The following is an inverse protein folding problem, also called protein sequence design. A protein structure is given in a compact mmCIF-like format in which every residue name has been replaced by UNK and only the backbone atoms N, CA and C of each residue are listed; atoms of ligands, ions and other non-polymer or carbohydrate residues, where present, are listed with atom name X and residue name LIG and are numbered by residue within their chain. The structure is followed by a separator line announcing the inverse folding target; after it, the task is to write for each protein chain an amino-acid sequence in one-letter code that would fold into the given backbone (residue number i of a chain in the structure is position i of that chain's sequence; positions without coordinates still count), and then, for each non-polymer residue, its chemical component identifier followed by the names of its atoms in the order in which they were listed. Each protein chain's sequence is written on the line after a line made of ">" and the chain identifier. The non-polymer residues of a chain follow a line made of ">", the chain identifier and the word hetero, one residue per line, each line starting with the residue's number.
data_IF_578919237732
#
_entry.id   IF_578919237732
#
_cell.length_a   1.000
_cell.length_b   1.000
_cell.length_c   1.000
_cell.angle_alpha   90.00
_cell.angle_beta   90.00
_cell.angle_gamma   90.00
#
_symmetry.space_group_name_H-M   'P 1'
#
loop_
_entity.id
_entity.type
_entity.pdbx_description
1 polymer ?
#
# COMPACT_ATOMS: atom_id res chain seq x y z
N UNK A 1 -26.79 1.78 39.46
CA UNK A 1 -26.95 0.88 38.51
C UNK A 1 -27.61 1.36 36.89
N UNK A 2 -28.41 2.70 36.82
CA UNK A 2 -28.77 3.13 35.81
C UNK A 2 -27.60 3.33 34.70
N UNK A 3 -26.58 3.73 35.05
CA UNK A 3 -25.30 4.24 34.06
C UNK A 3 -24.74 3.05 33.65
N UNK A 4 -24.66 1.49 34.25
CA UNK A 4 -24.44 0.85 33.31
C UNK A 4 -25.05 0.00 32.38
N UNK A 5 -26.26 0.08 33.02
CA UNK A 5 -27.80 -0.28 31.91
C UNK A 5 -27.60 0.66 30.80
N UNK A 6 -27.58 1.86 30.91
CA UNK A 6 -27.71 2.52 29.62
C UNK A 6 -26.13 2.82 28.80
N UNK A 7 -24.47 2.40 29.48
CA UNK A 7 -23.46 1.90 29.01
C UNK A 7 -23.91 0.62 28.06
N UNK A 8 -24.22 -0.68 28.20
CA UNK A 8 -25.23 -1.82 28.11
C UNK A 8 -26.26 -1.43 26.84
N UNK A 9 -27.02 -0.46 26.73
CA UNK A 9 -27.72 0.04 25.53
C UNK A 9 -27.00 0.22 24.62
N UNK A 10 -26.37 1.10 24.58
CA UNK A 10 -25.50 2.04 23.84
C UNK A 10 -24.62 1.04 23.04
N UNK A 11 -24.05 0.39 23.43
CA UNK A 11 -23.27 -0.92 22.91
C UNK A 11 -23.73 -1.76 22.40
N UNK A 12 -24.76 -2.44 22.68
CA UNK A 12 -25.29 -3.26 22.27
C UNK A 12 -25.94 -2.54 21.01
N UNK A 13 -26.52 -1.64 20.70
CA UNK A 13 -26.78 -0.55 19.93
C UNK A 13 -26.27 -0.67 18.46
N UNK A 14 -24.89 -0.27 19.23
CA UNK A 14 -23.40 -0.01 18.27
C UNK A 14 -23.27 -1.41 17.35
N UNK A 15 -23.61 -2.23 17.88
CA UNK A 15 -23.40 -3.81 17.61
C UNK A 15 -24.30 -4.33 16.49
N UNK A 16 -25.52 -3.62 16.45
CA UNK A 16 -26.17 -3.72 15.68
C UNK A 16 -26.44 -3.31 14.70
N UNK A 17 -25.96 -2.24 13.83
CA UNK A 17 -25.66 -1.72 12.65
C UNK A 17 -25.07 -2.73 11.70
N UNK A 18 -26.26 -3.12 10.55
CA UNK A 18 -24.93 -4.02 9.74
C UNK A 18 -24.15 -3.49 9.19
N UNK A 19 -22.79 -3.68 9.16
CA UNK A 19 -21.71 -3.11 8.45
C UNK A 19 -22.29 -3.67 6.45
N UNK A 20 -23.15 -2.91 5.68
CA UNK A 20 -23.38 -3.57 4.56
C UNK A 20 -22.40 -2.77 3.52
N UNK A 21 -21.08 -2.83 3.66
CA UNK A 21 -20.22 -3.27 2.77
C UNK A 21 -20.12 -3.59 1.86
N UNK A 22 -21.36 -2.65 0.38
CA UNK A 22 -20.84 -3.32 -0.81
C UNK A 22 -20.18 -3.30 -1.39
N UNK A 23 -18.69 -4.36 -1.38
CA UNK A 23 -17.28 -4.27 -2.26
C UNK A 23 -17.56 -3.08 -3.40
N UNK A 24 -17.34 -2.55 -3.65
CA UNK A 24 -17.44 -2.11 -5.12
C UNK A 24 -17.08 -2.70 -6.70
N UNK A 25 -17.27 -3.05 -7.55
CA UNK A 25 -16.98 -3.58 -8.94
C UNK A 25 -15.76 -2.75 -8.86
N UNK A 26 -14.67 -3.32 -9.19
CA UNK A 26 -13.75 -2.78 -10.09
C UNK A 26 -13.37 -3.21 -11.46
N UNK A 27 -13.95 -4.43 -11.90
CA UNK A 27 -14.11 -5.02 -13.36
C UNK A 27 -14.46 -6.39 -13.91
N UNK A 28 -14.00 -6.56 -14.68
CA UNK A 28 -14.33 -8.07 -15.08
C UNK A 28 -13.48 -8.89 -15.93
N UNK A 29 -13.41 -10.07 -15.71
CA UNK A 29 -12.32 -10.75 -16.30
C UNK A 29 -12.97 -11.35 -17.37
N UNK A 30 -11.77 -11.06 -18.78
CA UNK A 30 -11.88 -11.35 -20.32
C UNK A 30 -11.41 -12.73 -20.13
N UNK A 31 -10.03 -12.68 -19.50
CA UNK A 31 -10.19 -14.32 -20.03
C UNK A 31 -9.26 -14.57 -18.83
N UNK A 32 -9.05 -15.98 -18.96
CA UNK A 32 -7.93 -16.50 -17.80
C UNK A 32 -7.57 -18.07 -18.17
N UNK A 33 -6.30 -18.17 -17.87
CA UNK A 33 -5.60 -19.38 -17.55
C UNK A 33 -4.87 -19.76 -16.23
N UNK A 34 -5.24 -20.92 -15.33
CA UNK A 34 -4.74 -21.20 -13.92
C UNK A 34 -4.79 -19.91 -13.19
N UNK A 35 -5.39 -19.12 -13.69
CA UNK A 35 -5.58 -17.90 -12.32
C UNK A 35 -6.76 -18.36 -11.41
N UNK A 36 -6.92 -17.37 -10.04
CA UNK A 36 -7.46 -18.11 -9.55
C UNK A 36 -8.10 -16.76 -8.34
N UNK A 37 -9.14 -16.91 -7.77
CA UNK A 37 -10.00 -15.26 -7.04
C UNK A 37 -10.38 -16.19 -5.67
N UNK A 38 -10.21 -15.54 -4.61
CA UNK A 38 -10.82 -16.47 -3.61
C UNK A 38 -10.39 -17.97 -3.55
N UNK A 39 -9.27 -18.25 -4.11
CA UNK A 39 -9.08 -19.77 -4.10
C UNK A 39 -10.21 -20.50 -4.70
N UNK A 40 -10.91 -19.76 -5.51
CA UNK A 40 -11.76 -20.54 -6.89
C UNK A 40 -11.16 -20.18 -7.97
N UNK A 41 -11.63 -20.97 -9.15
CA UNK A 41 -10.45 -21.12 -10.87
C UNK A 41 -11.49 -19.88 -11.24
N UNK A 42 -10.58 -18.78 -11.68
CA UNK A 42 -11.60 -17.49 -12.33
C UNK A 42 -11.04 -17.89 -14.13
N UNK A 43 -12.52 -17.35 -14.64
CA UNK A 43 -13.16 -17.53 -15.83
C UNK A 43 -13.60 -16.18 -16.29
N UNK A 44 -13.88 -16.14 -17.32
CA UNK A 44 -14.32 -15.31 -18.34
C UNK A 44 -15.85 -14.71 -17.73
N UNK A 45 -15.64 -13.57 -17.79
CA UNK A 45 -16.79 -12.73 -17.35
C UNK A 45 -17.09 -12.81 -15.73
N UNK A 46 -16.17 -13.40 -15.15
CA UNK A 46 -16.34 -13.03 -13.43
C UNK A 46 -16.13 -11.65 -13.05
N UNK A 47 -17.26 -11.34 -12.01
CA UNK A 47 -17.13 -10.12 -11.68
C UNK A 47 -15.84 -9.84 -10.69
N UNK A 48 -15.22 -9.15 -11.02
CA UNK A 48 -14.27 -8.51 -9.73
C UNK A 48 -14.23 -7.43 -8.72
N UNK A 49 -14.47 -7.14 -7.70
CA UNK A 49 -14.69 -6.87 -6.26
C UNK A 49 -13.78 -6.05 -5.81
N UNK A 50 -13.82 -5.20 -5.04
CA UNK A 50 -12.42 -4.01 -4.76
C UNK A 50 -12.51 -4.54 -3.20
N UNK A 51 -10.90 -5.03 -3.40
CA UNK A 51 -10.13 -6.02 -2.57
C UNK A 51 -9.60 -7.19 -2.35
N UNK A 52 -10.33 -7.92 -4.09
CA UNK A 52 -10.24 -8.83 -4.70
C UNK A 52 -8.35 -9.19 -4.82
N UNK A 53 -7.85 -10.50 -4.70
CA UNK A 53 -6.40 -10.74 -5.01
C UNK A 53 -6.71 -11.80 -6.32
N UNK A 54 -5.71 -11.10 -7.04
CA UNK A 54 -6.21 -12.63 -8.06
C UNK A 54 -4.38 -12.99 -7.96
N UNK A 55 -4.16 -14.62 -8.26
CA UNK A 55 -3.30 -15.65 -8.30
C UNK A 55 -3.28 -16.25 -9.69
N UNK A 56 -2.08 -15.87 -10.62
CA UNK A 56 -1.95 -16.96 -11.28
C UNK A 56 -1.02 -17.52 -11.43
N UNK A 57 -1.23 -18.87 -11.85
CA UNK A 57 0.42 -20.13 -11.68
C UNK A 57 1.46 -20.41 -12.07
N UNK A 58 2.06 -21.01 -12.59
CA UNK A 58 3.05 -20.89 -13.28
C UNK A 58 3.50 -21.41 -14.60
N UNK A 59 1.98 -21.10 -15.48
CA UNK A 59 1.90 -21.25 -16.93
C UNK A 59 0.89 -20.65 -17.03
N UNK A 60 -0.16 -19.58 -16.30
CA UNK A 60 -1.17 -19.19 -16.10
C UNK A 60 -0.75 -17.55 -17.31
N UNK A 61 -2.12 -17.23 -17.66
CA UNK A 61 -2.65 -15.41 -17.93
C UNK A 61 -3.75 -15.18 -17.12
N UNK A 62 -3.84 -14.13 -16.68
CA UNK A 62 -5.09 -13.35 -16.42
C UNK A 62 -5.56 -11.90 -17.01
N UNK A 63 -6.51 -11.65 -17.87
CA UNK A 63 -6.70 -10.83 -18.68
C UNK A 63 -7.95 -10.33 -18.25
N UNK A 64 -8.01 -9.03 -17.48
CA UNK A 64 -9.13 -8.14 -17.30
C UNK A 64 -9.31 -6.50 -17.46
N UNK A 65 -10.44 -6.66 -17.91
CA UNK A 65 -11.41 -5.10 -17.95
C UNK A 65 -11.52 -4.60 -16.64
N UNK A 66 -11.13 -3.48 -16.52
CA UNK A 66 -11.51 -2.37 -15.53
C UNK A 66 -12.44 -1.43 -16.02
N UNK A 67 -13.32 -1.23 -14.92
CA UNK A 67 -14.12 -0.15 -14.98
C UNK A 67 -13.80 1.47 -15.41
N UNK A 68 -14.03 1.79 -16.15
CA UNK A 68 -13.75 2.64 -16.75
C UNK A 68 -12.95 2.55 -17.91
N UNK A 69 -12.58 1.99 -18.44
CA UNK A 69 -12.25 1.08 -19.44
C UNK A 69 -10.30 0.93 -20.05
N UNK A 70 -10.17 0.64 -18.52
CA UNK A 70 -8.60 0.34 -18.37
C UNK A 70 -8.46 -1.48 -18.51
N UNK A 71 -7.06 -1.63 -18.86
CA UNK A 71 -6.98 -2.70 -19.38
C UNK A 71 -5.68 -3.66 -18.14
N UNK A 72 -5.85 -4.61 -17.50
CA UNK A 72 -4.97 -5.36 -16.91
C UNK A 72 -4.47 -6.70 -17.49
N UNK A 73 -3.35 -7.20 -17.83
CA UNK A 73 -2.84 -7.96 -18.33
C UNK A 73 -1.87 -8.95 -16.97
N UNK A 74 -2.32 -10.26 -16.51
CA UNK A 74 -1.41 -10.45 -15.69
C UNK A 74 -0.78 -11.63 -15.87
N UNK A 75 1.01 -12.38 -16.05
CA UNK A 75 1.51 -13.48 -16.60
C UNK A 75 1.59 -13.96 -15.20
N UNK A 76 2.85 -15.59 -15.62
CA UNK A 76 2.75 -16.39 -14.77
C UNK A 76 3.54 -15.78 -13.42
N UNK A 77 2.97 -17.02 -12.34
CA UNK A 77 3.22 -16.77 -10.98
C UNK A 77 3.02 -15.17 -10.60
N UNK A 78 2.24 -14.95 -10.99
CA UNK A 78 1.91 -13.29 -10.62
C UNK A 78 0.71 -13.08 -9.70
N UNK A 79 0.66 -12.39 -8.48
CA UNK A 79 -0.51 -11.95 -7.36
C UNK A 79 -0.60 -10.78 -7.26
N UNK A 80 -2.18 -10.31 -7.57
CA UNK A 80 -2.13 -9.06 -7.79
C UNK A 80 -3.19 -8.60 -6.55
N UNK A 81 -3.24 -7.68 -6.04
CA UNK A 81 -4.61 -6.92 -5.82
C UNK A 81 -5.52 -5.66 -6.48
N UNK A 82 -6.47 -5.73 -6.40
CA UNK A 82 -7.43 -4.74 -7.24
C UNK A 82 -8.14 -4.20 -6.07
N UNK A 83 -8.14 -2.92 -5.95
CA UNK A 83 -8.64 -2.16 -4.95
C UNK A 83 -9.50 -0.48 -5.81
N UNK A 84 -10.59 -0.51 -5.55
CA UNK A 84 -11.26 0.60 -6.13
C UNK A 84 -11.43 1.64 -5.00
N UNK A 85 -10.56 3.17 -5.38
CA UNK A 85 -10.00 4.20 -4.75
C UNK A 85 -10.70 5.06 -5.16
N UNK A 86 -12.51 5.87 -4.56
CA UNK A 86 -12.88 6.53 -5.24
C UNK A 86 -13.43 6.58 -6.80
N UNK A 87 -12.78 7.50 -7.62
CA UNK A 87 -12.81 7.12 -8.67
C UNK A 87 -12.18 6.41 -9.76
N UNK A 88 -11.04 6.16 -9.04
CA UNK A 88 -9.87 5.27 -9.71
C UNK A 88 -9.81 3.85 -9.41
N UNK A 89 -9.27 2.59 -10.38
CA UNK A 89 -9.14 1.63 -10.11
C UNK A 89 -7.32 1.54 -9.81
N UNK A 90 -7.27 0.98 -8.56
CA UNK A 90 -5.71 0.87 -7.87
C UNK A 90 -5.34 -0.85 -8.13
N UNK A 91 -4.00 -1.29 -9.32
CA UNK A 91 -3.80 -2.61 -9.31
C UNK A 91 -2.57 -2.80 -8.61
N UNK A 92 -2.12 -3.40 -7.51
CA UNK A 92 -1.23 -3.48 -6.94
C UNK A 92 -0.24 -4.82 -6.80
N UNK A 93 0.74 -4.63 -7.50
CA UNK A 93 1.47 -6.09 -7.51
C UNK A 93 2.67 -6.65 -6.90
N UNK A 94 2.14 -7.65 -6.19
CA UNK A 94 2.96 -8.58 -5.00
C UNK A 94 4.18 -8.97 -5.35
N UNK A 95 4.09 -10.16 -6.44
CA UNK A 95 4.79 -10.22 -7.38
C UNK A 95 4.48 -10.99 -8.68
N UNK A 96 5.54 -11.76 -9.49
CA UNK A 96 5.14 -11.69 -10.81
C UNK A 96 5.06 -10.28 -11.83
N UNK A 97 4.77 -10.60 -12.60
CA UNK A 97 4.19 -9.20 -13.96
C UNK A 97 2.99 -8.59 -14.11
N UNK A 98 2.74 -7.92 -14.51
CA UNK A 98 1.72 -7.58 -14.71
C UNK A 98 2.06 -6.05 -15.86
N UNK A 99 1.34 -6.15 -17.01
CA UNK A 99 0.80 -5.41 -17.92
C UNK A 99 0.11 -4.81 -17.90
N UNK A 100 -0.72 -2.81 -17.29
CA UNK A 100 -1.46 -2.48 -17.50
C UNK A 100 -1.56 -1.40 -18.91
N UNK A 101 -2.87 -1.04 -18.79
CA UNK A 101 -3.24 -0.16 -20.42
C UNK A 101 -4.33 1.03 -19.56
N UNK A 102 -3.61 2.28 -19.39
CA UNK A 102 -4.80 2.76 -19.51
C UNK A 102 -5.54 3.86 -20.76
N UNK A 103 -6.48 4.23 -20.37
CA UNK A 103 -7.29 5.04 -21.84
C UNK A 103 -6.90 6.54 -21.45
N UNK A 104 -6.61 7.15 -20.46
CA UNK A 104 -6.56 8.16 -20.37
C UNK A 104 -7.69 9.09 -19.48
N UNK A 105 -8.97 8.19 -20.12
CA UNK A 105 -9.87 8.73 -19.47
C UNK A 105 -10.37 8.00 -18.29
N UNK A 106 -9.35 6.69 -18.49
CA UNK A 106 -10.26 5.99 -16.91
C UNK A 106 -8.66 6.13 -16.25
N UNK A 107 -8.85 6.86 -14.74
CA UNK A 107 -7.30 6.64 -13.88
C UNK A 107 -7.32 5.39 -13.50
N UNK A 108 -6.42 4.79 -13.83
CA UNK A 108 -5.63 3.58 -13.53
C UNK A 108 -4.61 4.12 -12.36
N UNK A 109 -4.02 3.83 -11.52
CA UNK A 109 -3.43 3.67 -10.89
C UNK A 109 -2.42 2.32 -10.39
N UNK A 110 -1.17 2.18 -10.95
CA UNK A 110 -0.44 0.85 -11.26
C UNK A 110 0.38 0.80 -9.75
N UNK A 111 0.68 -0.02 -8.74
CA UNK A 111 1.56 -0.14 -7.58
C UNK A 111 2.22 -1.34 -7.57
N UNK A 112 3.74 -1.17 -7.61
CA UNK A 112 5.03 -1.79 -7.02
C UNK A 112 5.39 -1.16 -5.76
N UNK A 113 5.47 -2.20 -4.97
CA UNK A 113 6.81 -2.11 -3.84
C UNK A 113 5.75 -0.36 -2.77
N UNK A 114 6.69 0.26 -3.16
CA UNK A 114 6.05 1.64 -2.80
C UNK A 114 5.92 3.24 -3.60
N UNK A 115 6.01 2.52 -4.97
CA UNK A 115 5.86 3.14 -5.70
C UNK A 115 4.06 2.78 -7.02
N UNK A 116 3.78 4.29 -7.16
CA UNK A 116 1.98 4.44 -7.48
C UNK A 116 3.18 5.25 -9.28
N UNK A 117 2.01 4.11 -9.91
CA UNK A 117 2.78 4.58 -12.05
C UNK A 117 0.85 5.21 -12.07
N UNK A 118 1.11 5.82 -13.00
CA UNK A 118 0.25 6.49 -13.17
C UNK A 118 0.53 6.97 -14.97
N UNK A 119 -0.66 7.04 -15.96
CA UNK A 119 -0.42 7.72 -17.18
C UNK A 119 -0.26 9.36 -16.93
N UNK A 120 0.64 9.93 -17.62
CA UNK A 120 1.11 11.57 -17.56
C UNK A 120 -0.30 11.77 -18.61
N UNK A 121 -1.24 12.75 -18.20
CA UNK A 121 -1.86 13.09 -19.27
C UNK A 121 -3.29 12.17 -19.79
N UNK A 122 -3.78 12.71 -20.51
CA UNK A 122 -5.44 12.29 -21.36
C UNK A 122 -5.48 10.86 -22.65
N UNK A 123 -4.04 10.90 -22.48
CA UNK A 123 -3.27 9.97 -23.58
C UNK A 123 -3.00 8.52 -22.98
N UNK A 124 -4.06 7.69 -23.94
CA UNK A 124 -3.47 6.16 -23.43
C UNK A 124 -2.12 5.89 -22.97
N UNK A 125 -1.84 5.03 -21.97
CA UNK A 125 -0.64 4.52 -21.36
C UNK A 125 -0.44 3.01 -21.43
N UNK A 126 0.56 2.51 -21.55
CA UNK A 126 0.96 1.37 -21.54
C UNK A 126 1.86 1.04 -20.49
N UNK A 127 1.85 0.54 -19.59
CA UNK A 127 2.91 -0.07 -18.73
C UNK A 127 2.80 -1.09 -18.28
N UNK A 128 4.38 -1.71 -17.56
CA UNK A 128 4.99 -2.93 -17.73
C UNK A 128 5.65 -3.00 -16.54
N UNK A 129 5.13 -4.00 -15.23
CA UNK A 129 5.79 -4.03 -13.93
C UNK A 129 5.58 -5.35 -13.77
N UNK A 130 7.32 -5.89 -13.61
CA UNK A 130 7.75 -7.41 -13.35
C UNK A 130 8.99 -7.31 -12.16
N UNK A 131 8.56 -8.00 -11.23
CA UNK A 131 9.69 -8.36 -10.18
C UNK A 131 10.62 -9.43 -11.08
N UNK A 132 11.65 -9.01 -10.51
CA UNK A 132 12.92 -9.74 -10.79
C UNK A 132 13.35 -10.86 -10.24
N UNK A 133 13.09 -10.61 -8.67
CA UNK A 133 13.70 -10.82 -7.31
C UNK A 133 12.97 -10.38 -6.26
N UNK A 134 12.30 -11.04 -5.22
CA UNK A 134 10.98 -10.50 -4.43
C UNK A 134 11.75 -9.01 -3.64
N UNK A 135 13.06 -8.46 -4.02
CA UNK A 135 13.21 -7.31 -3.57
C UNK A 135 13.58 -6.14 -4.72
N UNK A 136 14.04 -6.95 -6.38
CA UNK A 136 14.10 -5.63 -7.43
C UNK A 136 13.44 -6.23 -8.34
N UNK A 137 12.68 -5.22 -9.31
CA UNK A 137 12.33 -5.31 -10.29
C UNK A 137 11.87 -4.29 -11.27
N UNK A 138 11.02 -4.55 -12.02
CA UNK A 138 11.77 -3.15 -12.90
C UNK A 138 10.06 -2.41 -13.49
N UNK A 139 9.56 -1.01 -14.20
CA UNK A 139 9.11 -0.30 -14.36
C UNK A 139 9.64 0.14 -16.27
N UNK A 140 8.54 -0.32 -16.70
CA UNK A 140 8.65 0.19 -18.15
C UNK A 140 7.87 1.14 -18.66
N UNK A 141 7.59 1.99 -19.61
CA UNK A 141 6.73 2.80 -19.99
C UNK A 141 6.80 2.27 -21.64
N UNK A 142 5.75 1.02 -21.59
CA UNK A 142 5.70 0.63 -23.62
C UNK A 142 5.27 1.61 -24.70
N UNK A 143 4.70 2.56 -24.16
CA UNK A 143 3.77 3.02 -24.85
C UNK A 143 3.01 4.42 -23.93
N UNK A 144 2.88 5.93 -24.14
CA UNK A 144 2.31 6.82 -23.38
C UNK A 144 3.19 7.35 -22.95
N UNK A 145 3.35 8.45 -21.86
CA UNK A 145 4.35 8.87 -20.59
C UNK A 145 3.70 8.24 -19.58
N UNK A 146 4.36 7.44 -18.43
CA UNK A 146 3.93 7.20 -17.21
C UNK A 146 4.61 8.33 -16.03
N UNK A 147 3.96 8.28 -15.22
CA UNK A 147 4.19 9.23 -14.05
C UNK A 147 4.83 8.37 -12.97
N UNK A 148 5.56 8.35 -12.48
CA UNK A 148 6.22 7.40 -11.34
C UNK A 148 6.50 8.15 -9.56
N UNK A 149 5.57 8.03 -8.93
CA UNK A 149 5.56 8.79 -7.87
C UNK A 149 5.94 7.81 -6.41
N UNK A 150 7.03 7.74 -5.76
CA UNK A 150 7.14 7.27 -4.66
C UNK A 150 7.16 7.50 -3.33
N UNK A 151 6.18 6.99 -2.69
CA UNK A 151 5.83 7.19 -0.99
C UNK A 151 7.08 7.70 -0.41
N UNK A 152 7.89 6.91 -0.33
CA UNK A 152 9.36 6.89 0.37
C UNK A 152 9.77 8.16 0.19
N UNK A 153 10.27 8.74 -0.59
CA UNK A 153 11.03 10.05 -0.95
C UNK A 153 10.29 11.36 -1.75
N UNK A 154 9.04 11.15 -1.77
CA UNK A 154 7.76 12.12 -2.23
C UNK A 154 8.81 12.46 -3.75
N UNK A 155 9.49 11.36 -4.55
CA UNK A 155 9.88 11.87 -5.89
C UNK A 155 9.01 11.23 -6.92
N UNK A 156 8.93 12.17 -7.73
CA UNK A 156 8.13 11.88 -9.20
C UNK A 156 8.94 11.91 -10.41
N UNK A 157 9.28 10.45 -11.03
CA UNK A 157 9.81 10.43 -12.09
C UNK A 157 8.80 10.04 -13.58
N UNK A 158 9.33 11.18 -14.74
CA UNK A 158 8.67 10.72 -15.37
C UNK A 158 9.55 10.31 -16.77
N UNK A 159 8.79 8.98 -17.37
CA UNK A 159 9.21 7.78 -17.60
C UNK A 159 8.42 7.89 -18.90
N UNK A 160 9.26 8.12 -20.52
CA UNK A 160 8.84 7.97 -21.85
C UNK A 160 8.59 6.96 -22.26
N UNK A 161 7.89 6.77 -23.43
CA UNK A 161 7.64 5.41 -24.33
C UNK A 161 8.90 5.26 -24.58
N UNK A 162 9.23 3.50 -24.02
CA UNK A 162 10.31 2.88 -24.57
C UNK A 162 11.46 3.05 -23.45
N UNK A 163 11.32 3.73 -22.05
CA UNK A 163 12.20 3.93 -21.33
C UNK A 163 11.52 2.96 -19.92
N UNK A 164 13.07 2.03 -19.53
CA UNK A 164 12.45 1.19 -18.10
C UNK A 164 13.42 2.04 -16.87
N UNK A 165 12.93 1.60 -15.88
CA UNK A 165 14.00 1.90 -14.48
C UNK A 165 13.89 0.68 -13.70
N UNK A 166 14.98 0.16 -13.58
CA UNK A 166 15.28 -1.20 -12.44
C UNK A 166 14.81 -0.07 -11.15
N UNK A 167 14.27 -1.06 -9.98
CA UNK A 167 14.09 -0.20 -8.89
C UNK A 167 14.27 -1.68 -7.87
N UNK A 168 14.84 -0.98 -6.04
CA UNK A 168 15.48 -1.81 -5.29
C UNK A 168 14.79 -1.76 -4.14
N UNK A 169 13.89 -2.63 -3.81
CA UNK A 169 13.25 -2.73 -2.53
C UNK A 169 13.91 -3.11 -1.43
N UNK A 170 14.28 -2.47 -0.60
CA UNK A 170 14.32 -3.06 0.83
C UNK A 170 13.54 -2.72 1.37
N UNK A 171 12.57 -3.90 1.93
CA UNK A 171 11.25 -4.12 3.10
C UNK A 171 11.70 -3.14 4.27
N UNK A 172 11.28 -2.43 4.73
CA UNK A 172 11.23 -1.83 5.91
C UNK A 172 11.77 -2.86 7.10
N UNK A 173 12.66 -2.67 6.97
CA UNK A 173 13.58 -3.27 8.90
C UNK A 173 12.05 -3.19 9.75
N UNK A 174 10.97 -4.41 10.13
CA UNK A 174 10.71 -4.10 11.48
C UNK A 174 11.84 -3.57 12.41
N UNK A 175 11.78 -2.46 12.81
CA UNK A 175 12.02 -2.53 14.56
C UNK A 175 11.88 -3.41 15.33
N UNK A 176 12.36 -4.86 15.23
CA UNK A 176 12.61 -5.61 16.18
C UNK A 176 12.81 -4.40 17.09
N UNK A 177 12.16 -3.38 17.96
CA UNK A 177 11.73 -2.76 18.82
C UNK A 177 12.57 -3.67 20.18
N UNK A 178 13.68 -3.92 20.26
CA UNK A 178 14.07 -4.68 20.94
C UNK A 178 13.96 -3.93 22.32
N UNK A 179 13.61 -4.54 23.16
CA UNK A 179 12.53 -4.09 24.82
C UNK A 179 14.03 -3.80 25.67
N UNK A 180 14.91 -3.58 25.24
CA UNK A 180 16.20 -3.28 25.86
C UNK A 180 16.40 -1.98 26.23
N UNK A 181 16.00 -0.88 27.47
CA UNK A 181 17.27 0.36 27.37
C UNK A 181 16.04 1.44 27.56
N UNK A 182 14.76 1.86 28.13
CA UNK A 182 14.22 2.81 28.33
C UNK A 182 14.25 4.14 28.15
N UNK A 183 13.17 4.66 27.78
CA UNK A 183 12.87 6.47 27.16
C UNK A 183 11.86 6.40 26.72
N UNK A 184 10.93 5.90 27.98
CA UNK A 184 9.05 6.63 27.51
C UNK A 184 8.80 8.29 27.43
N UNK A 185 8.67 8.53 25.98
CA UNK A 185 8.12 9.81 26.27
C UNK A 185 6.80 9.50 25.64
N UNK A 186 5.63 9.80 26.66
CA UNK A 186 4.06 10.04 26.64
C UNK A 186 4.31 11.59 26.28
N UNK A 187 3.99 11.86 24.77
CA UNK A 187 3.05 13.31 24.53
C UNK A 187 1.56 12.90 25.06
N UNK A 188 0.76 13.00 26.05
CA UNK A 188 -0.61 13.01 26.13
C UNK A 188 -0.67 14.30 26.33
N UNK A 189 -1.93 14.84 25.27
CA UNK A 189 -2.26 16.08 25.19
C UNK A 189 -3.64 16.15 26.02
N UNK A 190 -3.75 17.03 27.21
CA UNK A 190 -4.37 17.04 28.48
C UNK A 190 -5.95 17.07 27.80
N UNK A 191 -7.04 16.80 28.33
CA UNK A 191 -8.78 16.96 28.41
C UNK A 191 -8.52 17.62 29.46
N UNK A 192 -9.04 19.04 29.12
CA UNK A 192 -9.52 19.77 30.76
C UNK A 192 -11.32 19.69 31.09
N UNK A 193 -11.10 19.05 32.11
CA UNK A 193 -12.59 19.69 32.83
C UNK A 193 -12.91 17.78 33.26
N UNK A 194 -12.72 17.74 34.76
CA UNK A 194 -13.53 18.16 35.75
C UNK A 194 -12.63 17.93 37.21
N UNK A 195 -12.57 18.36 38.23
CA UNK A 195 -12.56 18.15 39.25
C UNK A 195 -11.63 17.31 40.64
N UNK A 196 -10.69 18.07 41.23
CA UNK A 196 -10.47 17.71 42.68
C UNK A 196 -9.69 16.72 42.67
N UNK A 197 -8.30 17.58 43.28
CA UNK A 197 -7.57 16.92 44.97
C UNK A 197 -7.31 15.63 44.94
N UNK A 198 -6.20 15.53 44.68
CA UNK A 198 -4.94 14.57 46.09
C UNK A 198 -3.71 14.49 45.78
N UNK A 199 -2.85 15.40 46.53
CA UNK A 199 -1.70 15.66 46.89
C UNK A 199 -0.77 14.77 47.06
N UNK A 200 0.99 14.44 46.74
CA UNK A 200 2.17 14.04 47.35
C UNK A 200 2.14 12.81 46.55
N UNK A 201 3.67 12.91 46.58
CA UNK A 201 4.72 12.24 47.07
C UNK A 201 5.85 12.05 46.02
N UNK A 202 7.32 12.81 46.64
CA UNK A 202 8.60 12.75 46.43
C UNK A 202 8.79 11.89 45.46
N UNK A 203 9.99 12.09 44.76
CA UNK A 203 11.40 12.31 44.90
C UNK A 203 12.40 12.27 43.65
N UNK A 204 13.51 13.13 44.14
CA UNK A 204 14.95 13.02 44.06
C UNK A 204 15.37 12.09 43.11
N UNK A 205 16.05 12.50 42.08
CA UNK A 205 17.50 12.27 41.86
C UNK A 205 18.13 12.78 41.16
N UNK A 206 18.78 13.92 40.87
CA UNK A 206 20.14 13.97 39.99
C UNK A 206 21.11 12.62 39.65
N UNK A 207 21.16 12.71 38.42
CA UNK A 207 22.79 12.82 37.50
C UNK A 207 23.42 12.78 36.83
N UNK A 208 24.05 14.15 36.29
CA UNK A 208 25.18 14.35 35.26
C UNK A 208 25.64 12.95 34.55
N UNK A 209 25.40 13.24 33.12
CA UNK A 209 27.11 12.24 32.56
C UNK A 209 26.53 13.34 31.41
N UNK A 210 27.79 14.25 30.64
CA UNK A 210 29.22 14.30 30.31
C UNK A 210 29.45 13.95 28.59
N UNK A 211 29.10 14.64 28.32
CA UNK A 211 30.38 14.66 26.60
C UNK A 211 31.21 13.90 26.34
N UNK A 212 30.92 12.78 25.97
CA UNK A 212 32.18 11.78 25.45
C UNK A 212 31.66 10.40 24.54
N UNK A 213 30.57 10.48 23.72
CA UNK A 213 29.80 9.93 22.68
C UNK A 213 29.24 10.77 21.62
N UNK A 214 29.99 11.54 21.18
CA UNK A 214 29.60 12.16 20.08
C UNK A 214 30.40 11.67 18.90
N UNK A 215 30.56 10.52 18.47
CA UNK A 215 31.15 9.91 16.83
C UNK A 215 30.42 8.89 16.99
N UNK A 216 29.05 8.36 17.18
CA UNK A 216 28.87 6.97 16.32
C UNK A 216 27.22 7.45 15.67
N UNK A 217 27.26 7.04 13.93
CA UNK A 217 25.60 7.28 13.60
C UNK A 217 25.89 8.72 12.66
N UNK A 218 26.07 7.76 11.26
CA UNK A 218 25.12 8.51 10.72
C UNK A 218 25.68 8.12 8.70
N UNK A 219 25.51 7.46 7.95
CA UNK A 219 25.34 7.08 6.29
C UNK A 219 26.68 7.22 5.57
N UNK A 220 26.36 6.28 4.22
CA UNK A 220 27.77 6.38 3.77
C UNK A 220 27.78 6.66 2.43
N UNK A 221 28.19 8.16 2.71
CA UNK A 221 28.58 9.04 1.80
C UNK A 221 28.81 10.82 2.02
N UNK A 222 30.02 10.23 3.07
CA UNK A 222 31.02 11.45 2.62
C UNK A 222 31.96 11.11 3.66
N UNK A 223 33.58 11.53 2.90
CA UNK A 223 34.93 11.42 3.38
C UNK A 223 35.04 13.21 4.13
N UNK A 224 35.78 12.22 5.62
CA UNK A 224 36.11 13.56 6.27
C UNK A 224 37.36 14.01 5.66
N UNK A 225 38.08 14.97 6.05
CA UNK A 225 38.96 16.16 6.21
C UNK A 225 40.30 15.42 7.15
#
# INVERSE_FOLDING_TARGET
>A
MVARQILAVKLALLLAVPAWTNPAVVGATIGSQQARIGGAELTAGTTIFSGDVIEVGAKGLASLNLSGGGQVDLGAESRARLTRAAERVVLELGRGAAVFRSTGTAPLEARIANASIRAMGPEPAVGVLAWKSPTEGVIAARSGKLLIHTTHDARSVVLNPGEAIEFSYAPAQEDESDLSRKGVVVLGLIIVGIAALTAAILSAQSRDLNESDRCDVVSPFQPCP
#
